data_IF_695652880641
#
_entry.id   IF_695652880641
#
_cell.length_a   1.000
_cell.length_b   1.000
_cell.length_c   1.000
_cell.angle_alpha   90.00
_cell.angle_beta   90.00
_cell.angle_gamma   90.00
#
_symmetry.space_group_name_H-M   'P 1'
#
loop_
_entity.id
_entity.type
_entity.pdbx_description
1 polymer ?
#
# COMPACT_ATOMS: atom_id res chain seq x y z
N UNK A 1 -8.30 -7.33 -38.63
CA UNK A 1 -7.17 -6.85 -37.81
C UNK A 1 -8.06 -6.93 -36.64
N UNK A 2 -7.79 -7.94 -35.17
CA UNK A 2 -8.00 -7.62 -34.01
C UNK A 2 -7.89 -6.81 -33.28
N UNK A 3 -9.01 -6.27 -32.83
CA UNK A 3 -8.74 -4.90 -31.43
C UNK A 3 -7.66 -5.00 -30.63
N UNK A 4 -7.27 -3.93 -30.38
CA UNK A 4 -6.08 -4.08 -29.42
C UNK A 4 -6.17 -3.38 -28.12
N UNK A 5 -8.10 -3.08 -27.88
CA UNK A 5 -8.02 -3.02 -26.74
C UNK A 5 -8.52 -4.56 -26.21
N UNK A 6 -9.12 -5.11 -26.80
CA UNK A 6 -9.04 -6.56 -26.30
C UNK A 6 -7.95 -7.09 -25.52
N UNK A 7 -6.80 -6.80 -25.81
CA UNK A 7 -5.35 -7.35 -25.79
C UNK A 7 -5.13 -6.66 -24.06
N UNK A 8 -5.01 -5.67 -24.00
CA UNK A 8 -4.86 -4.86 -22.54
C UNK A 8 -5.86 -5.14 -21.98
N UNK A 9 -7.09 -5.34 -21.47
CA UNK A 9 -8.30 -5.80 -21.01
C UNK A 9 -8.14 -7.23 -20.53
N UNK A 10 -6.96 -8.24 -21.44
CA UNK A 10 -6.82 -9.52 -20.53
C UNK A 10 -5.68 -9.81 -20.12
N UNK A 11 -4.72 -8.48 -19.92
CA UNK A 11 -3.76 -8.60 -19.24
C UNK A 11 -4.08 -8.03 -18.02
N UNK A 12 -4.67 -6.96 -17.47
CA UNK A 12 -5.01 -6.52 -16.38
C UNK A 12 -5.92 -7.44 -15.83
N UNK A 13 -6.52 -7.98 -16.14
CA UNK A 13 -7.65 -8.92 -15.66
C UNK A 13 -6.40 -10.06 -15.48
N UNK A 14 -5.70 -10.50 -16.00
CA UNK A 14 -4.89 -11.93 -15.60
C UNK A 14 -3.73 -11.54 -14.72
N UNK A 15 -3.62 -10.14 -14.41
CA UNK A 15 -2.63 -9.71 -12.90
C UNK A 15 -3.18 -9.25 -11.58
N UNK A 16 -4.53 -9.10 -12.02
CA UNK A 16 -5.19 -8.88 -10.70
C UNK A 16 -5.70 -10.36 -10.56
N UNK A 17 -6.15 -11.54 -10.87
CA UNK A 17 -6.21 -12.72 -10.70
C UNK A 17 -5.16 -13.69 -10.40
N UNK A 18 -4.04 -13.14 -10.55
CA UNK A 18 -2.40 -13.40 -10.41
C UNK A 18 -2.42 -13.52 -8.70
N UNK A 19 -2.50 -11.93 -8.52
CA UNK A 19 -2.65 -11.02 -7.09
C UNK A 19 -3.13 -11.80 -6.42
N UNK A 20 -4.50 -12.09 -6.60
CA UNK A 20 -5.68 -12.93 -5.88
C UNK A 20 -5.52 -14.20 -6.03
N UNK A 21 -4.76 -14.87 -6.73
CA UNK A 21 -4.05 -16.32 -6.36
C UNK A 21 -3.14 -16.28 -5.68
N UNK A 22 -1.51 -15.39 -5.13
CA UNK A 22 -1.12 -15.32 -4.42
C UNK A 22 -1.71 -14.72 -3.27
N UNK A 23 -2.95 -14.40 -2.82
CA UNK A 23 -3.17 -13.90 -1.69
C UNK A 23 -4.25 -14.98 -0.80
N UNK A 24 -4.93 -15.74 -1.80
CA UNK A 24 -5.75 -16.78 -1.60
C UNK A 24 -5.20 -17.98 -0.06
N UNK A 25 -3.96 -18.03 -0.21
CA UNK A 25 -3.25 -18.57 0.89
C UNK A 25 -3.05 -17.56 2.57
N UNK A 26 -3.76 -16.48 2.65
CA UNK A 26 -3.40 -15.47 3.55
C UNK A 26 -4.45 -15.24 4.65
N UNK A 27 -4.53 -15.99 6.05
CA UNK A 27 -5.83 -15.75 6.41
C UNK A 27 -6.09 -14.46 6.74
N UNK A 28 -7.34 -14.03 6.85
CA UNK A 28 -7.66 -12.82 7.75
C UNK A 28 -7.54 -12.99 9.38
N UNK A 29 -7.48 -14.13 9.83
CA UNK A 29 -7.17 -14.48 11.18
C UNK A 29 -5.84 -14.00 11.73
N UNK A 30 -4.91 -14.07 10.57
CA UNK A 30 -3.32 -13.69 11.08
C UNK A 30 -3.14 -12.51 11.44
N UNK A 31 -4.56 -11.67 11.51
CA UNK A 31 -4.41 -10.06 11.31
C UNK A 31 -4.51 -9.49 12.90
N UNK A 32 -5.27 -9.94 13.81
CA UNK A 32 -5.91 -10.05 15.21
C UNK A 32 -5.80 -10.38 16.59
N UNK A 33 -4.87 -11.36 16.42
CA UNK A 33 -4.68 -11.66 17.64
C UNK A 33 -3.21 -12.00 18.08
N UNK A 34 -2.27 -11.56 18.75
CA UNK A 34 -1.25 -11.31 19.52
C UNK A 34 -0.59 -10.38 20.04
N UNK A 35 -0.77 -10.41 22.00
CA UNK A 35 0.13 -9.38 22.28
C UNK A 35 1.74 -9.04 21.63
N UNK A 36 1.93 -8.17 21.47
CA UNK A 36 3.71 -8.06 21.53
C UNK A 36 4.38 -8.86 22.01
N UNK A 37 5.25 -10.15 21.85
CA UNK A 37 5.96 -10.65 22.38
C UNK A 37 7.37 -9.59 22.10
N UNK A 38 8.14 -9.98 22.74
CA UNK A 38 9.22 -8.74 22.90
C UNK A 38 10.02 -8.53 22.10
N UNK A 39 10.45 -7.44 20.92
CA UNK A 39 11.08 -7.12 19.63
C UNK A 39 12.29 -7.69 20.31
N UNK A 40 12.33 -8.92 19.68
CA UNK A 40 13.36 -10.07 19.63
C UNK A 40 14.39 -10.57 18.20
N UNK A 41 14.73 -10.69 17.82
CA UNK A 41 14.80 -11.20 16.39
C UNK A 41 14.43 -11.04 15.63
N UNK A 42 14.91 -10.15 14.83
CA UNK A 42 13.93 -9.37 13.57
C UNK A 42 14.53 -10.35 12.35
N UNK A 43 12.95 -10.61 11.95
CA UNK A 43 13.31 -11.73 10.96
C UNK A 43 12.27 -10.89 9.93
N UNK A 44 12.91 -11.29 8.29
CA UNK A 44 12.38 -10.87 6.95
C UNK A 44 11.87 -11.97 5.87
N UNK A 45 11.31 -12.05 5.03
CA UNK A 45 11.36 -13.13 3.93
C UNK A 45 10.72 -12.18 2.99
N UNK A 46 11.46 -12.54 1.86
CA UNK A 46 10.62 -12.60 0.37
C UNK A 46 10.51 -13.36 -0.38
N UNK A 47 9.04 -13.64 -0.97
CA UNK A 47 8.35 -14.64 -1.62
C UNK A 47 7.91 -13.84 -2.74
N UNK A 48 8.88 -14.63 -4.29
CA UNK A 48 8.02 -14.56 -5.67
C UNK A 48 8.27 -15.96 -6.18
N UNK A 49 7.03 -16.40 -6.60
CA UNK A 49 6.92 -17.45 -7.00
C UNK A 49 7.15 -18.28 -5.90
N UNK A 50 8.24 -19.68 -6.57
CA UNK A 50 9.00 -20.59 -5.47
C UNK A 50 10.03 -20.01 -5.31
N UNK A 51 10.83 -18.87 -5.50
CA UNK A 51 11.42 -17.70 -5.08
C UNK A 51 11.09 -17.80 -3.45
N UNK A 52 12.31 -17.66 -2.24
CA UNK A 52 11.89 -17.49 -1.16
C UNK A 52 13.39 -17.08 -0.31
N UNK A 53 13.61 -15.52 -0.10
CA UNK A 53 14.45 -15.36 0.63
C UNK A 53 14.59 -14.81 1.79
N UNK A 54 15.11 -15.17 2.56
CA UNK A 54 14.96 -15.33 4.09
C UNK A 54 16.28 -14.57 4.64
N UNK A 55 16.20 -13.83 5.48
CA UNK A 55 16.66 -13.26 6.12
C UNK A 55 17.76 -13.76 7.48
N UNK A 56 17.29 -15.27 7.54
CA UNK A 56 18.75 -15.65 7.85
C UNK A 56 19.52 -16.15 7.25
N UNK A 57 19.48 -16.16 5.79
CA UNK A 57 20.28 -17.04 5.25
C UNK A 57 20.98 -15.71 3.99
N UNK A 58 20.38 -15.00 3.90
CA UNK A 58 20.97 -13.57 2.77
C UNK A 58 20.82 -12.47 3.59
N UNK A 59 21.73 -11.96 3.53
CA UNK A 59 21.38 -10.03 3.91
C UNK A 59 20.63 -9.75 2.71
N UNK A 60 19.71 -9.23 3.16
CA UNK A 60 18.62 -8.13 2.06
C UNK A 60 18.40 -6.72 3.12
N UNK A 61 17.97 -5.81 2.53
CA UNK A 61 17.08 -4.78 2.58
C UNK A 61 16.39 -4.40 1.95
N UNK A 62 15.35 -3.26 2.34
CA UNK A 62 14.25 -3.06 2.36
C UNK A 62 13.62 -2.16 2.37
N UNK A 63 13.21 -1.15 1.50
CA UNK A 63 12.10 0.13 1.55
C UNK A 63 10.74 -0.07 1.02
N UNK A 64 9.91 0.16 1.92
CA UNK A 64 8.35 -0.13 1.63
C UNK A 64 7.71 1.01 1.88
N UNK A 65 7.11 1.50 0.51
CA UNK A 65 5.90 2.70 1.06
C UNK A 65 5.20 2.41 1.29
N UNK A 66 4.42 2.97 1.85
CA UNK A 66 2.79 3.38 2.06
C UNK A 66 2.22 4.67 2.20
N UNK A 67 0.70 4.86 1.39
CA UNK A 67 0.20 6.25 1.82
C UNK A 67 -1.17 6.18 1.46
N UNK A 68 -2.18 6.83 1.88
CA UNK A 68 -3.35 6.91 1.20
C UNK A 68 -4.23 8.09 -0.29
N UNK A 69 -3.11 8.03 -1.39
CA UNK A 69 -3.32 8.33 -2.40
C UNK A 69 -3.45 7.13 -3.54
N UNK A 70 -3.77 7.91 -4.58
CA UNK A 70 -3.89 7.04 -6.13
C UNK A 70 -2.72 6.41 -6.80
N UNK A 71 -1.53 7.10 -6.18
CA UNK A 71 -0.12 6.33 -6.78
C UNK A 71 0.44 4.97 -6.18
N UNK A 72 0.78 4.29 -7.22
CA UNK A 72 1.27 2.80 -6.44
C UNK A 72 2.37 3.50 -5.61
N UNK A 73 2.16 2.43 -4.44
CA UNK A 73 3.06 1.94 -3.33
C UNK A 73 4.45 1.59 -3.65
N UNK A 74 5.40 1.84 -3.47
CA UNK A 74 6.90 1.67 -3.94
C UNK A 74 7.35 0.59 -2.93
N UNK A 75 7.85 -0.47 -3.59
CA UNK A 75 8.76 -0.98 -2.61
C UNK A 75 10.65 -1.36 -3.33
N UNK A 76 11.62 -0.98 -2.73
CA UNK A 76 12.83 -1.75 -3.71
C UNK A 76 13.78 -2.35 -2.01
N UNK A 77 13.71 -3.59 -2.60
CA UNK A 77 14.35 -4.56 -2.10
C UNK A 77 16.05 -5.22 -2.70
N UNK A 78 16.57 -5.18 -1.86
CA UNK A 78 18.22 -4.68 -2.34
C UNK A 78 18.47 -6.46 -2.07
N UNK A 79 19.29 -7.06 -2.48
CA UNK A 79 20.14 -8.57 -1.82
C UNK A 79 21.01 -8.37 -2.69
N UNK A 80 21.88 -9.38 -1.17
CA UNK A 80 23.08 -9.59 -1.66
C UNK A 80 23.35 -10.86 -2.08
N UNK A 81 24.39 -11.28 -3.28
CA UNK A 81 25.08 -12.50 -3.48
C UNK A 81 23.95 -13.14 -4.03
N UNK A 82 22.65 -12.82 -4.79
CA UNK A 82 21.97 -13.55 -5.21
C UNK A 82 22.55 -15.31 -6.63
N UNK A 83 22.12 -16.42 -6.56
CA UNK A 83 22.57 -16.98 -7.59
C UNK A 83 21.81 -16.80 -8.82
N UNK A 84 22.18 -16.73 -10.02
CA UNK A 84 21.96 -16.66 -10.87
C UNK A 84 20.77 -17.01 -11.44
N UNK A 85 20.35 -18.63 -10.79
CA UNK A 85 19.53 -19.63 -11.12
C UNK A 85 18.36 -18.25 -10.58
N UNK A 86 18.46 -18.14 -9.18
CA UNK A 86 17.49 -17.32 -8.44
C UNK A 86 16.80 -15.94 -9.47
N UNK A 87 18.04 -15.40 -9.68
CA UNK A 87 17.62 -13.98 -10.36
C UNK A 87 17.10 -14.18 -11.28
N UNK A 88 17.28 -15.22 -12.32
CA UNK A 88 16.75 -15.58 -13.70
C UNK A 88 14.97 -16.16 -13.25
N UNK A 89 14.90 -16.46 -11.94
CA UNK A 89 13.50 -16.59 -11.72
C UNK A 89 12.16 -15.46 -11.23
N UNK A 90 13.47 -14.26 -11.13
CA UNK A 90 12.87 -12.58 -10.57
C UNK A 90 12.59 -11.88 -12.23
N UNK A 91 11.05 -12.24 -12.30
CA UNK A 91 10.48 -11.78 -13.21
C UNK A 91 9.70 -11.01 -13.38
N UNK A 92 9.75 -9.36 -14.06
CA UNK A 92 8.72 -8.82 -14.31
C UNK A 92 7.74 -8.70 -14.73
N UNK A 93 6.61 -8.50 -13.60
CA UNK A 93 5.19 -8.59 -13.49
C UNK A 93 4.95 -9.82 -13.10
N UNK A 94 5.60 -10.51 -12.44
CA UNK A 94 5.75 -11.30 -11.14
C UNK A 94 5.23 -10.75 -10.04
N UNK A 95 4.64 -11.44 -9.41
CA UNK A 95 3.91 -11.45 -7.93
C UNK A 95 4.79 -11.43 -6.58
N UNK A 96 5.05 -10.67 -5.97
CA UNK A 96 6.04 -10.58 -4.99
C UNK A 96 5.44 -10.04 -3.50
N UNK A 97 5.92 -10.63 -2.59
CA UNK A 97 5.45 -10.12 -1.37
C UNK A 97 6.74 -9.71 0.00
N UNK A 98 6.78 -9.16 1.11
CA UNK A 98 7.24 -8.90 1.59
C UNK A 98 6.93 -9.23 3.03
N UNK A 99 7.71 -9.62 4.15
CA UNK A 99 6.63 -10.17 5.72
C UNK A 99 8.16 -9.51 6.23
N UNK A 100 7.62 -9.24 7.07
CA UNK A 100 8.89 -8.50 8.42
C UNK A 100 8.37 -8.67 9.69
N UNK A 101 9.40 -8.82 10.67
CA UNK A 101 8.41 -8.64 11.69
C UNK A 101 9.65 -8.71 13.11
N UNK A 102 9.04 -9.36 14.27
CA UNK A 102 10.00 -9.92 15.17
C UNK A 102 9.78 -11.29 15.75
N UNK A 103 10.42 -12.23 15.86
CA UNK A 103 10.81 -13.50 16.40
C UNK A 103 8.79 -13.95 16.66
N UNK A 104 8.19 -14.43 16.27
CA UNK A 104 6.62 -14.59 16.66
C UNK A 104 5.40 -13.49 16.34
N UNK A 105 5.99 -12.38 15.76
CA UNK A 105 4.99 -11.37 15.49
C UNK A 105 5.65 -10.81 14.21
N UNK A 106 5.40 -11.43 12.93
CA UNK A 106 5.74 -11.00 12.03
C UNK A 106 3.86 -11.03 10.61
N UNK A 107 4.30 -9.80 9.90
CA UNK A 107 3.35 -9.73 9.03
C UNK A 107 4.03 -9.00 7.77
N UNK A 108 2.82 -9.07 6.60
CA UNK A 108 2.83 -8.79 5.31
C UNK A 108 3.06 -7.28 5.26
N UNK A 109 4.09 -6.64 5.22
CA UNK A 109 4.15 -5.37 4.75
C UNK A 109 4.24 -5.11 3.38
N UNK A 110 4.51 -5.55 2.59
CA UNK A 110 4.33 -5.50 1.32
C UNK A 110 3.43 -6.77 0.35
N UNK A 111 2.80 -5.66 -0.37
CA UNK A 111 2.41 -7.45 -1.75
C UNK A 111 2.02 -6.66 -2.84
N UNK A 112 2.85 -6.98 -3.97
CA UNK A 112 2.46 -6.06 -5.53
C UNK A 112 3.10 -6.68 -6.13
N UNK A 113 4.31 -6.33 -7.35
CA UNK A 113 4.46 -6.78 -8.62
C UNK A 113 5.92 -6.56 -8.82
N UNK A 114 6.67 -6.96 -9.44
CA UNK A 114 8.21 -6.70 -9.81
C UNK A 114 7.71 -5.90 -11.07
N UNK A 115 8.26 -4.29 -10.80
CA UNK A 115 8.58 -3.86 -11.81
C UNK A 115 10.08 -4.31 -12.80
N UNK A 116 11.24 -4.33 -11.85
CA UNK A 116 12.24 -4.32 -12.88
C UNK A 116 13.68 -5.01 -11.67
N UNK A 117 14.34 -5.52 -12.19
CA UNK A 117 15.29 -6.15 -11.63
C UNK A 117 16.80 -5.66 -12.07
N UNK A 118 17.36 -5.20 -11.55
CA UNK A 118 19.06 -4.45 -11.96
C UNK A 118 20.47 -5.29 -10.54
N UNK A 119 21.19 -6.24 -11.56
CA UNK A 119 21.98 -6.63 -10.92
C UNK A 119 23.43 -6.05 -11.03
N UNK A 120 24.40 -5.41 -10.15
CA UNK A 120 25.69 -4.87 -10.61
C UNK A 120 26.37 -5.35 -9.34
N UNK A 121 27.70 -5.20 -10.31
CA UNK A 121 28.94 -6.27 -9.30
C UNK A 121 28.94 -4.76 -8.23
N UNK A 122 29.85 -4.86 -6.66
CA UNK A 122 29.48 -4.00 -6.10
C UNK A 122 30.82 -4.60 -4.74
N UNK A 123 32.37 -3.65 -5.12
CA UNK A 123 32.97 -4.23 -5.00
C UNK A 123 33.12 -5.89 -5.06
N UNK A 124 33.46 -6.83 -3.92
CA UNK A 124 33.58 -7.96 -3.86
C UNK A 124 32.39 -8.48 -4.00
N UNK A 125 31.18 -8.36 -3.79
CA UNK A 125 29.73 -8.79 -3.72
C UNK A 125 29.44 -8.44 -5.07
N UNK A 126 28.03 -8.97 -5.19
CA UNK A 126 27.07 -8.64 -5.96
C UNK A 126 25.70 -8.38 -5.61
N UNK A 127 25.38 -6.98 -5.79
CA UNK A 127 24.50 -6.33 -5.03
C UNK A 127 22.68 -6.69 -6.84
N UNK A 128 22.03 -7.06 -6.29
CA UNK A 128 20.57 -7.43 -6.93
C UNK A 128 19.31 -6.37 -6.20
N UNK A 129 19.03 -5.58 -6.95
CA UNK A 129 18.04 -4.47 -6.66
C UNK A 129 16.57 -4.91 -7.88
N UNK A 130 15.69 -5.14 -6.03
CA UNK A 130 14.45 -5.78 -6.95
C UNK A 130 13.33 -4.18 -6.93
N UNK A 131 12.70 -3.92 -7.55
CA UNK A 131 11.93 -2.65 -7.43
C UNK A 131 10.67 -2.96 -8.06
N UNK A 132 9.77 -2.84 -7.37
CA UNK A 132 8.19 -3.43 -6.85
C UNK A 132 7.22 -2.53 -6.55
N UNK A 133 6.40 -2.53 -7.45
CA UNK A 133 4.78 -2.03 -6.97
C UNK A 133 3.55 -2.65 -6.49
N UNK A 134 2.41 -2.23 -5.86
CA UNK A 134 1.61 -2.58 -4.96
C UNK A 134 0.49 -2.28 -6.00
N UNK A 135 0.39 -1.93 -7.12
CA UNK A 135 -0.38 -1.41 -8.32
C UNK A 135 -0.46 -2.17 -9.23
N UNK A 136 -0.97 -1.93 -10.23
CA UNK A 136 -0.95 -2.51 -11.96
C UNK A 136 -0.89 -1.28 -12.49
N UNK A 137 0.38 -0.86 -13.18
CA UNK A 137 0.45 0.64 -13.90
C UNK A 137 -0.04 0.23 -15.12
N UNK A 138 -1.34 0.32 -15.10
CA UNK A 138 -2.40 0.62 -16.17
C UNK A 138 -2.98 1.68 -16.66
N UNK A 139 -2.27 2.14 -17.15
CA UNK A 139 -2.62 3.80 -17.75
C UNK A 139 -4.12 3.43 -19.03
N UNK A 140 -5.02 2.70 -18.54
CA UNK A 140 -6.10 2.30 -19.05
C UNK A 140 -6.99 3.76 -19.22
N UNK A 141 -7.71 4.01 -20.40
CA UNK A 141 -7.89 5.31 -21.17
C UNK A 141 -9.58 4.64 -20.51
N UNK A 142 -10.25 5.42 -20.04
CA UNK A 142 -11.66 4.68 -20.48
C UNK A 142 -12.38 5.68 -21.06
N UNK A 143 -13.42 5.47 -21.66
CA UNK A 143 -14.37 6.18 -22.13
C UNK A 143 -15.87 5.45 -21.86
N UNK A 144 -16.77 5.99 -21.12
CA UNK A 144 -17.88 5.76 -20.64
C UNK A 144 -18.82 6.70 -20.49
N UNK A 145 -20.33 6.45 -20.64
CA UNK A 145 -21.28 7.52 -21.09
C UNK A 145 -21.76 7.14 -19.64
N UNK A 146 -22.83 7.52 -18.75
CA UNK A 146 -24.05 7.55 -17.79
C UNK A 146 -24.76 8.28 -18.50
N UNK A 147 -26.06 7.82 -17.97
CA UNK A 147 -27.28 8.65 -18.19
C UNK A 147 -27.60 9.43 -16.92
N UNK A 148 -28.82 10.50 -17.26
CA UNK A 148 -28.82 11.29 -16.64
C UNK A 148 -29.52 10.94 -15.50
N UNK A 149 -29.37 11.91 -14.01
CA UNK A 149 -29.93 10.87 -12.67
C UNK A 149 -28.95 10.01 -12.46
N UNK A 150 -27.53 10.27 -12.89
CA UNK A 150 -26.53 9.19 -12.28
C UNK A 150 -25.96 10.01 -11.04
N UNK A 151 -25.94 9.08 -9.87
CA UNK A 151 -25.06 9.28 -9.26
C UNK A 151 -23.35 9.21 -8.53
N UNK A 152 -22.70 10.19 -8.34
CA UNK A 152 -21.42 10.38 -8.62
C UNK A 152 -20.89 8.88 -7.75
N UNK A 153 -21.31 8.03 -6.47
CA UNK A 153 -20.93 7.30 -5.97
C UNK A 153 -21.14 5.94 -7.14
N UNK A 154 -21.91 5.87 -8.23
CA UNK A 154 -22.50 5.03 -8.93
C UNK A 154 -20.96 4.75 -9.92
N UNK A 155 -20.93 6.32 -10.33
CA UNK A 155 -19.48 6.56 -11.41
C UNK A 155 -18.53 6.15 -10.66
N UNK A 156 -18.15 6.08 -9.33
CA UNK A 156 -16.96 5.89 -8.74
C UNK A 156 -16.81 4.62 -8.53
N UNK A 157 -17.46 3.93 -8.39
CA UNK A 157 -17.75 2.45 -8.04
C UNK A 157 -17.48 1.75 -9.67
N UNK A 158 -18.01 2.20 -10.91
CA UNK A 158 -17.97 1.73 -12.08
C UNK A 158 -16.24 1.98 -12.42
N UNK A 159 -16.21 2.77 -12.33
CA UNK A 159 -14.27 3.50 -12.28
C UNK A 159 -13.36 2.21 -11.66
N UNK A 160 -13.68 2.14 -10.18
CA UNK A 160 -12.73 1.51 -9.26
C UNK A 160 -13.01 -0.04 -10.12
N UNK A 161 -14.11 -0.41 -10.75
CA UNK A 161 -14.59 -1.61 -10.80
C UNK A 161 -13.56 -2.00 -12.64
N UNK A 162 -13.09 -0.97 -12.98
CA UNK A 162 -12.50 -1.14 -14.33
C UNK A 162 -10.46 -1.47 -13.73
N UNK A 163 -10.14 -0.75 -12.56
CA UNK A 163 -9.39 -1.66 -12.10
C UNK A 163 -8.49 -3.02 -12.02
N UNK A 164 -10.04 -3.71 -12.04
CA UNK A 164 -10.03 -5.16 -11.84
C UNK A 164 -9.54 -6.00 -10.51
N UNK A 165 -9.00 -4.81 -9.80
CA UNK A 165 -8.66 -5.20 -8.25
C UNK A 165 -9.95 -5.18 -7.52
N UNK A 166 -9.96 -5.62 -6.44
CA UNK A 166 -10.95 -6.68 -5.30
C UNK A 166 -11.26 -4.93 -4.42
N UNK A 167 -12.68 -4.44 -4.39
CA UNK A 167 -12.75 -3.73 -3.92
C UNK A 167 -13.41 -3.76 -2.05
N UNK A 168 -12.38 -3.61 -1.05
CA UNK A 168 -12.42 -3.94 0.59
C UNK A 168 -13.55 -3.14 0.93
N UNK A 169 -13.72 -1.43 0.88
CA UNK A 169 -13.89 -0.80 1.35
C UNK A 169 -14.73 0.14 0.36
N UNK A 170 -16.39 0.20 0.53
CA UNK A 170 -16.77 1.27 -0.18
C UNK A 170 -17.56 2.62 0.78
N UNK A 171 -17.29 3.37 0.84
CA UNK A 171 -17.94 4.49 1.86
C UNK A 171 -18.20 6.10 1.55
N UNK A 172 -19.14 6.43 0.67
CA UNK A 172 -18.99 7.69 0.78
C UNK A 172 -19.55 8.95 1.24
N UNK A 173 -19.05 9.71 1.99
CA UNK A 173 -19.52 11.10 2.44
C UNK A 173 -20.95 11.93 2.06
N UNK A 174 -20.50 12.54 0.30
CA UNK A 174 -21.33 12.99 -0.22
C UNK A 174 -21.70 12.23 -1.05
N UNK A 175 -22.97 11.89 -2.32
CA UNK A 175 -23.62 11.74 -3.44
C UNK A 175 -24.08 12.33 -3.67
N UNK A 176 -23.05 13.08 -5.09
CA UNK A 176 -24.03 14.02 -6.07
C UNK A 176 -24.84 13.22 -7.17
N UNK A 177 -25.78 13.78 -7.54
CA UNK A 177 -26.40 13.14 -8.37
C UNK A 177 -26.07 14.56 -9.79
N UNK A 178 -26.06 13.82 -11.28
CA UNK A 178 -25.91 14.68 -12.18
C UNK A 178 -27.35 14.64 -13.01
N UNK A 179 -27.61 16.03 -13.06
CA UNK A 179 -28.70 15.73 -14.00
C UNK A 179 -28.80 15.08 -15.23
N UNK A 180 -27.80 15.75 -16.18
CA UNK A 180 -27.73 15.60 -17.23
C UNK A 180 -26.79 14.39 -17.57
N UNK A 181 -26.76 13.77 -18.74
CA UNK A 181 -25.58 12.61 -19.20
C UNK A 181 -24.28 12.96 -19.19
N UNK A 182 -23.44 12.31 -18.25
CA UNK A 182 -22.03 12.06 -17.99
C UNK A 182 -20.98 10.95 -19.05
N UNK A 183 -20.18 11.86 -19.56
CA UNK A 183 -19.26 11.23 -20.37
C UNK A 183 -18.39 11.22 -19.47
N UNK A 184 -17.30 10.21 -19.13
CA UNK A 184 -16.40 10.20 -18.53
C UNK A 184 -14.95 9.60 -19.54
N UNK A 185 -14.30 10.81 -20.20
CA UNK A 185 -13.12 9.97 -21.26
C UNK A 185 -11.60 10.29 -20.46
N UNK A 186 -10.61 9.56 -20.68
CA UNK A 186 -9.07 9.88 -20.29
C UNK A 186 -8.53 8.81 -19.42
N UNK A 187 -7.95 9.35 -18.62
CA UNK A 187 -7.35 8.38 -17.86
C UNK A 187 -7.77 8.13 -16.34
N UNK A 188 -8.14 6.47 -16.11
CA UNK A 188 -9.04 5.93 -14.97
C UNK A 188 -9.04 6.60 -14.22
N UNK A 189 -7.18 6.85 -13.63
CA UNK A 189 -6.81 6.91 -12.14
C UNK A 189 -7.04 8.60 -11.61
N UNK A 190 -6.61 9.10 -12.68
CA UNK A 190 -7.43 10.73 -12.70
C UNK A 190 -9.25 11.00 -12.44
N UNK A 191 -9.47 9.94 -13.07
CA UNK A 191 -11.38 9.88 -13.08
C UNK A 191 -11.49 9.21 -12.04
N UNK A 192 -10.74 8.04 -11.71
CA UNK A 192 -11.11 7.96 -9.89
C UNK A 192 -10.92 9.20 -8.91
N UNK A 193 -9.92 9.81 -9.08
CA UNK A 193 -9.50 10.95 -7.93
C UNK A 193 -10.62 12.03 -8.21
N UNK A 194 -10.96 12.56 -9.57
CA UNK A 194 -12.31 13.35 -9.53
C UNK A 194 -13.27 13.29 -8.89
N UNK A 195 -14.00 11.86 -9.18
CA UNK A 195 -15.45 11.67 -8.76
C UNK A 195 -15.04 10.65 -6.88
N UNK A 196 -13.76 10.94 -6.65
CA UNK A 196 -13.93 10.26 -5.04
C UNK A 196 -13.61 11.62 -4.49
N UNK A 197 -12.97 13.09 -4.90
CA UNK A 197 -12.97 14.20 -4.52
C UNK A 197 -14.65 14.73 -4.59
N UNK A 198 -15.86 14.62 -5.39
CA UNK A 198 -16.84 14.48 -5.59
C UNK A 198 -17.61 13.95 -4.69
N UNK A 199 -17.53 12.55 -4.08
CA UNK A 199 -17.73 11.89 -3.01
C UNK A 199 -17.49 12.18 -1.97
N UNK A 200 -16.27 13.35 -1.64
CA UNK A 200 -15.62 13.05 -0.12
C UNK A 200 -15.27 12.48 0.65
N UNK A 201 -14.57 11.38 -0.69
CA UNK A 201 -13.57 10.38 0.08
C UNK A 201 -11.95 10.27 -0.61
N UNK A 202 -11.47 9.17 -0.03
CA UNK A 202 -9.95 9.03 -0.26
C UNK A 202 -10.21 8.10 -0.91
N UNK A 203 -9.62 7.77 -2.27
CA UNK A 203 -9.54 6.43 -2.92
C UNK A 203 -7.82 5.81 -2.63
N UNK A 204 -7.40 4.52 -2.69
CA UNK A 204 -6.56 4.44 -2.47
C UNK A 204 -6.30 2.79 -2.66
N UNK A 205 -5.09 2.51 -2.85
CA UNK A 205 -4.42 0.97 -3.10
C UNK A 205 -3.66 0.25 -2.04
N UNK A 206 -3.91 -0.40 -1.28
CA UNK A 206 -3.52 -1.16 -0.05
C UNK A 206 -3.51 -2.82 0.12
N UNK A 207 -2.04 -2.94 -0.19
CA UNK A 207 -2.03 -4.69 -0.14
C UNK A 207 -2.63 -5.01 -1.12
N UNK A 208 -2.77 -4.74 -2.32
CA UNK A 208 -3.44 -5.31 -3.96
C UNK A 208 -5.08 -5.00 -3.28
N UNK A 209 -5.78 -4.36 -2.43
CA UNK A 209 -7.25 -3.96 -2.41
C UNK A 209 -7.42 -2.47 -2.95
N UNK A 210 -8.74 -1.91 -3.58
CA UNK A 210 -9.13 -0.58 -2.69
C UNK A 210 -9.93 -0.47 -2.00
N UNK A 211 -9.97 0.88 -1.83
CA UNK A 211 -10.17 1.53 -0.22
C UNK A 211 -10.74 2.48 -0.94
N UNK A 212 -12.09 3.07 -0.76
CA UNK A 212 -12.80 4.38 -0.97
C UNK A 212 -13.51 4.14 0.20
N UNK A 213 -12.82 5.55 0.97
CA UNK A 213 -13.40 5.99 2.27
C UNK A 213 -13.49 7.06 2.65
N UNK A 214 -14.06 8.16 3.40
CA UNK A 214 -13.61 9.39 4.28
C UNK A 214 -12.24 9.14 4.89
N UNK A 215 -11.26 10.43 4.70
CA UNK A 215 -9.94 10.09 4.92
C UNK A 215 -10.30 10.35 6.72
N UNK A 216 -10.92 10.75 7.56
CA UNK A 216 -10.47 10.34 8.88
C UNK A 216 -10.90 8.69 9.23
N UNK A 217 -11.56 8.03 8.17
CA UNK A 217 -11.97 6.51 8.95
C UNK A 217 -10.71 5.65 8.65
N UNK A 218 -10.72 4.47 9.47
CA UNK A 218 -9.75 3.84 9.43
C UNK A 218 -9.93 2.61 10.10
N UNK A 219 -9.39 1.59 10.31
CA UNK A 219 -9.19 0.22 10.55
C UNK A 219 -8.71 0.20 12.19
N UNK A 220 -9.42 0.08 13.04
CA UNK A 220 -9.29 -0.47 14.41
C UNK A 220 -8.41 -1.07 14.72
N UNK A 221 -6.74 -0.89 14.90
CA UNK A 221 -5.68 -2.31 14.90
C UNK A 221 -5.62 -2.73 16.19
N UNK A 222 -6.21 -1.86 17.19
CA UNK A 222 -5.85 -2.16 18.84
C UNK A 222 -4.60 -2.30 19.08
N UNK A 223 -3.52 -1.16 18.50
CA UNK A 223 -2.02 -1.36 18.86
C UNK A 223 -1.65 -0.14 19.08
N UNK A 224 -1.15 0.00 20.42
CA UNK A 224 -0.70 1.00 21.16
C UNK A 224 1.11 1.80 21.03
N UNK A 225 0.85 2.80 20.13
CA UNK A 225 2.02 2.99 20.29
C UNK A 225 2.55 3.92 21.22
N UNK A 226 4.09 3.41 21.94
CA UNK A 226 4.55 4.40 23.27
C UNK A 226 5.99 3.83 22.93
N UNK A 227 6.43 4.46 24.15
CA UNK A 227 7.94 3.81 24.12
C UNK A 227 8.20 2.47 24.92
N UNK A 228 7.01 1.77 25.54
CA UNK A 228 7.06 0.84 25.83
C UNK A 228 6.83 -0.24 25.00
N UNK A 229 6.16 0.17 23.58
CA UNK A 229 5.94 -0.52 22.22
C UNK A 229 7.06 -0.30 21.31
N UNK A 230 7.78 0.49 21.31
CA UNK A 230 9.30 0.55 20.64
C UNK A 230 8.94 2.02 19.73
N UNK A 231 8.45 2.79 20.35
CA UNK A 231 8.29 4.18 19.88
C UNK A 231 9.77 4.53 20.02
N UNK A 232 9.98 5.26 18.82
CA UNK A 232 11.37 5.95 19.00
C UNK A 232 11.55 7.32 19.23
N UNK A 233 11.85 8.11 20.02
CA UNK A 233 12.32 9.52 20.19
C UNK A 233 10.86 10.21 20.65
N UNK A 234 10.38 11.12 20.16
CA UNK A 234 9.04 11.91 20.60
C UNK A 234 8.65 12.07 19.43
N UNK A 235 7.18 12.02 19.26
CA UNK A 235 6.31 12.50 17.87
C UNK A 235 6.70 14.22 17.65
N UNK A 236 6.81 13.86 16.24
CA UNK A 236 7.19 15.40 15.59
C UNK A 236 5.95 15.63 14.79
N UNK A 237 5.79 17.17 15.93
CA UNK A 237 4.15 17.56 14.99
C UNK A 237 4.56 18.09 13.89
N UNK A 238 3.30 18.00 13.06
CA UNK A 238 3.49 18.99 11.54
C UNK A 238 1.74 19.67 11.74
N UNK A 239 1.65 20.59 10.57
CA UNK A 239 0.60 21.23 9.74
C UNK A 239 0.70 20.93 8.14
N UNK A 240 -0.25 20.79 7.57
CA UNK A 240 -0.50 20.64 6.25
C UNK A 240 -1.84 21.42 5.90
N UNK A 241 -1.84 22.33 4.75
CA UNK A 241 -2.67 22.71 4.14
C UNK A 241 -3.49 22.05 3.41
N UNK A 242 -4.46 21.44 3.36
CA UNK A 242 -5.19 21.14 2.38
C UNK A 242 -6.44 22.02 1.69
N UNK A 243 -5.80 22.15 0.40
CA UNK A 243 -6.56 22.93 -0.51
C UNK A 243 -7.60 22.41 -1.46
N UNK A 244 -8.83 22.16 -1.32
CA UNK A 244 -10.08 21.50 -2.63
C UNK A 244 -10.70 23.41 -2.90
N UNK A 245 -11.09 23.12 -3.85
CA UNK A 245 -12.00 23.98 -4.84
C UNK A 245 -13.19 25.02 -3.69
N UNK A 246 -13.39 24.72 -3.01
CA UNK A 246 -14.27 25.40 -1.64
C UNK A 246 -14.08 24.90 -0.43
N UNK A 247 -13.05 24.65 -0.08
CA UNK A 247 -12.64 24.48 1.49
C UNK A 247 -10.91 24.38 1.72
N UNK A 248 -11.03 25.12 2.77
CA UNK A 248 -9.73 24.90 3.29
C UNK A 248 -9.24 24.34 4.56
N UNK A 249 -8.56 23.28 4.73
CA UNK A 249 -8.92 22.99 6.36
C UNK A 249 -7.29 22.52 6.23
N UNK A 250 -6.76 23.10 7.37
CA UNK A 250 -5.65 22.91 8.44
C UNK A 250 -5.44 21.38 8.85
N UNK A 251 -4.66 20.46 8.55
CA UNK A 251 -4.21 19.36 9.03
C UNK A 251 -3.40 19.33 9.89
N UNK A 252 -3.45 18.57 11.26
CA UNK A 252 -2.60 18.93 12.55
C UNK A 252 -2.18 17.16 12.46
N UNK A 253 -1.14 17.00 12.45
CA UNK A 253 -0.82 15.45 13.03
C UNK A 253 0.43 15.47 13.49
N UNK A 254 1.03 14.00 13.59
CA UNK A 254 2.33 13.95 13.90
C UNK A 254 3.28 12.82 13.00
N UNK A 255 4.49 13.08 12.84
CA UNK A 255 5.05 12.31 12.49
C UNK A 255 6.25 11.70 13.72
N UNK A 256 5.95 9.63 13.38
CA UNK A 256 6.31 8.99 14.61
C UNK A 256 7.17 7.73 14.27
N UNK A 257 8.30 7.68 14.62
CA UNK A 257 9.59 6.42 14.26
C UNK A 257 9.11 5.85 15.45
N UNK A 258 9.61 4.53 15.07
CA UNK A 258 9.19 3.05 15.94
C UNK A 258 9.59 1.96 15.42
N UNK A 259 10.18 0.92 16.18
CA UNK A 259 10.91 -0.15 15.64
C UNK A 259 10.27 -0.99 15.00
N UNK A 260 10.23 -1.56 13.88
CA UNK A 260 9.59 -2.35 12.87
C UNK A 260 8.78 -2.55 13.20
N UNK A 261 6.95 -2.16 12.65
CA UNK A 261 5.75 -3.24 13.00
C UNK A 261 4.91 -3.25 12.08
N UNK A 262 4.95 -4.53 11.34
CA UNK A 262 4.27 -4.38 10.46
C UNK A 262 2.59 -4.79 9.97
N UNK A 263 1.97 -4.33 11.73
CA UNK A 263 0.65 -3.96 11.76
C UNK A 263 0.00 -2.20 10.95
N UNK A 264 1.38 -1.35 10.97
CA UNK A 264 1.36 0.12 10.54
C UNK A 264 1.22 -0.24 9.01
N UNK A 265 0.21 0.76 8.58
CA UNK A 265 -0.67 0.79 7.10
C UNK A 265 -1.43 1.45 6.91
N UNK A 266 -1.63 2.01 5.73
CA UNK A 266 -2.56 3.20 5.53
C UNK A 266 -4.03 2.33 6.29
N UNK A 267 -4.61 4.34 6.48
CA UNK A 267 -5.66 3.79 7.54
C UNK A 267 -5.72 2.85 8.63
N UNK A 268 -4.65 2.40 9.00
CA UNK A 268 -4.76 1.73 10.63
C UNK A 268 -4.92 3.18 11.66
N UNK A 269 -5.88 2.98 12.84
CA UNK A 269 -6.29 3.67 13.45
C UNK A 269 -5.53 2.99 14.84
N UNK A 270 -4.32 3.88 15.50
CA UNK A 270 -3.38 3.27 16.27
C UNK A 270 -3.85 4.46 17.82
N UNK A 271 -3.46 3.77 18.80
CA UNK A 271 -3.66 4.98 20.07
C UNK A 271 -2.17 5.25 20.67
N UNK A 272 -1.85 6.77 20.18
CA UNK A 272 -0.68 6.65 20.40
C UNK A 272 -0.78 7.21 22.17
N UNK A 273 0.42 7.17 22.73
CA UNK A 273 0.62 7.51 23.92
C UNK A 273 1.98 7.59 24.25
N UNK A 274 2.24 9.11 24.53
CA UNK A 274 3.31 9.93 24.83
C UNK A 274 3.67 11.08 25.56
N UNK A 275 4.65 12.43 25.71
CA UNK A 275 4.70 13.36 26.52
C UNK A 275 3.95 14.11 25.60
N UNK A 276 4.03 14.18 24.35
CA UNK A 276 3.31 15.67 23.79
C UNK A 276 1.90 15.48 22.95
N UNK A 277 1.36 13.96 22.71
CA UNK A 277 0.33 13.58 22.22
C UNK A 277 -0.16 12.04 22.38
N UNK A 278 -1.41 12.45 23.12
CA UNK A 278 -2.41 11.46 23.38
C UNK A 278 -3.41 11.31 22.81
N UNK A 279 -3.78 9.62 22.04
CA UNK A 279 -5.50 9.57 21.49
C UNK A 279 -5.47 8.75 20.52
N UNK A 280 -6.59 8.70 19.62
CA UNK A 280 -6.44 7.79 18.48
C UNK A 280 -5.79 8.73 17.33
N UNK A 281 -5.80 8.21 16.83
CA UNK A 281 -4.62 8.94 15.09
C UNK A 281 -4.84 7.41 14.47
N UNK A 282 -5.01 8.49 13.12
CA UNK A 282 -5.02 7.60 11.84
C UNK A 282 -3.65 7.41 11.11
N UNK A 283 -3.38 6.35 10.48
CA UNK A 283 -2.03 6.47 9.94
C UNK A 283 -2.54 7.00 8.22
N UNK A 284 -1.68 7.91 7.91
CA UNK A 284 -2.25 8.42 6.51
C UNK A 284 -1.13 7.98 5.55
N UNK A 285 0.18 7.84 6.04
CA UNK A 285 1.77 7.17 4.93
C UNK A 285 2.44 6.79 5.77
N UNK A 286 3.08 6.23 5.53
CA UNK A 286 4.39 5.62 6.19
C UNK A 286 5.42 4.91 5.22
N UNK A 287 6.81 4.71 6.00
CA UNK A 287 7.43 3.96 5.46
C UNK A 287 7.83 2.76 6.71
N UNK A 288 8.29 1.08 5.64
CA UNK A 288 9.11 0.23 6.46
C UNK A 288 10.36 0.16 5.85
N UNK A 289 11.71 0.38 6.59
CA UNK A 289 13.17 0.02 6.51
C UNK A 289 13.34 -1.00 7.35
N UNK A 290 14.41 -1.69 6.95
CA UNK A 290 15.47 -2.49 7.39
C UNK A 290 16.68 -2.90 6.60
N UNK A 291 17.52 -2.78 7.17
CA UNK A 291 18.94 -3.39 6.81
C UNK A 291 19.41 -3.94 7.90
N UNK A 292 21.03 -4.25 7.83
CA UNK A 292 21.71 -4.87 8.96
C UNK A 292 21.73 -4.46 10.26
N UNK A 293 22.05 -2.92 10.35
CA UNK A 293 21.48 -2.45 11.36
C UNK A 293 20.41 -1.96 11.72
N UNK A 294 20.02 -2.09 11.21
CA UNK A 294 17.96 -0.94 11.78
C UNK A 294 16.43 -1.72 11.22
N UNK A 295 15.80 -1.93 11.98
CA UNK A 295 14.56 -2.20 11.15
C UNK A 295 13.74 -0.94 11.99
N UNK A 296 12.18 -0.18 10.93
CA UNK A 296 11.81 1.00 11.94
C UNK A 296 10.72 0.74 10.59
N UNK A 297 9.59 1.50 11.17
CA UNK A 297 8.72 2.16 10.73
C UNK A 297 9.08 3.50 11.36
N UNK A 298 8.45 4.56 10.02
CA UNK A 298 8.16 5.44 10.13
C UNK A 298 6.55 6.11 9.57
N UNK A 299 5.32 6.88 10.68
CA UNK A 299 4.42 6.78 9.92
C UNK A 299 3.77 8.26 10.06
N UNK A 300 3.20 9.13 9.51
CA UNK A 300 2.42 10.10 9.61
C UNK A 300 0.88 9.87 10.19
N UNK A 301 0.76 10.62 10.95
CA UNK A 301 -0.89 10.29 11.77
C UNK A 301 -1.36 11.34 12.10
N UNK A 302 -2.92 11.38 11.84
CA UNK A 302 -4.12 12.92 11.60
C UNK A 302 -4.97 11.97 12.44
#
# INVERSE_FOLDING_TARGET
MPNSSSKIDAISTKNASRLIQAMEGWREADFFETKPQGMWGFEAQVKCGNVTINSSELDFEAVVEFDDNLEANEAEIIVYNLSNSTINQLKEGAAISITAGYKGDTGVIFSGFIDRVKTRKDGADRKTTIFCFDDVEDHTITSISFAANTKASYILKTLIGKTGLPLAVFSVRRDHTYENEQTVDGDLMQNIKKYSEVCGVSTYVNKGKVYSRYVKDGDNINFEVSPDTGMIGTPEEFEEEQTAEDFKETVHGFTITMLLQHRMTTAAIINLKSEIANGKYRVRCGKHKFNESEATTEIEVI
#
